data_IF_939779482132
#
_entry.id   IF_939779482132
#
_cell.length_a   1.000
_cell.length_b   1.000
_cell.length_c   1.000
_cell.angle_alpha   90.00
_cell.angle_beta   90.00
_cell.angle_gamma   90.00
#
_symmetry.space_group_name_H-M   'P 1'
#
loop_
_entity.id
_entity.type
_entity.pdbx_description
1 polymer ?
#
# COMPACT_ATOMS: atom_id res chain seq x y z
N UNK A 1 -58.71 -76.06 6.88
CA UNK A 1 -58.07 -74.62 7.20
C UNK A 1 -59.40 -73.66 7.57
N UNK A 2 -59.19 -73.46 8.64
CA UNK A 2 -60.72 -72.54 8.80
C UNK A 2 -61.04 -71.32 8.59
N UNK A 3 -61.90 -70.91 8.06
CA UNK A 3 -62.27 -69.54 7.78
C UNK A 3 -61.99 -68.65 8.78
N UNK A 4 -61.69 -68.53 9.70
CA UNK A 4 -61.67 -68.03 11.15
C UNK A 4 -59.55 -67.21 10.56
N UNK A 5 -59.10 -68.46 10.29
CA UNK A 5 -57.54 -68.11 9.78
C UNK A 5 -57.63 -67.50 8.78
N UNK A 6 -58.03 -67.71 7.76
CA UNK A 6 -58.26 -66.93 6.77
C UNK A 6 -58.67 -65.00 7.25
N UNK A 7 -59.54 -64.87 8.02
CA UNK A 7 -59.92 -63.48 8.35
C UNK A 7 -58.92 -62.70 9.41
N UNK A 8 -58.39 -63.86 9.81
CA UNK A 8 -57.44 -63.44 10.64
C UNK A 8 -55.42 -62.70 10.10
N UNK A 9 -55.52 -63.83 9.13
CA UNK A 9 -53.91 -63.40 7.98
C UNK A 9 -54.89 -62.05 7.41
N UNK A 10 -55.82 -61.95 6.84
CA UNK A 10 -57.04 -60.85 5.97
C UNK A 10 -56.75 -59.56 6.94
N UNK A 11 -57.25 -59.60 8.49
CA UNK A 11 -57.08 -58.86 9.53
C UNK A 11 -55.91 -58.22 9.37
N UNK A 12 -54.38 -59.01 9.76
CA UNK A 12 -53.26 -58.96 9.67
C UNK A 12 -53.14 -57.85 8.49
N UNK A 13 -53.18 -57.90 7.68
CA UNK A 13 -52.97 -57.66 6.37
C UNK A 13 -53.41 -56.15 6.08
N UNK A 14 -54.33 -55.70 6.30
CA UNK A 14 -55.59 -54.93 6.37
C UNK A 14 -55.20 -53.99 7.24
N UNK A 15 -54.27 -54.12 8.77
CA UNK A 15 -53.44 -53.32 9.73
C UNK A 15 -51.82 -53.11 9.33
N UNK A 16 -51.78 -53.90 8.13
CA UNK A 16 -50.21 -53.39 7.95
C UNK A 16 -49.98 -52.38 6.71
N UNK A 17 -51.10 -52.81 5.69
CA UNK A 17 -51.04 -51.62 4.57
C UNK A 17 -51.18 -49.95 5.13
N UNK A 18 -51.77 -50.11 6.10
CA UNK A 18 -52.15 -48.05 6.70
C UNK A 18 -51.24 -48.00 6.94
N UNK A 19 -50.54 -48.68 8.12
CA UNK A 19 -49.34 -48.61 8.77
C UNK A 19 -47.74 -48.23 8.21
N UNK A 20 -47.83 -49.40 6.95
CA UNK A 20 -46.81 -49.10 6.00
C UNK A 20 -46.75 -47.91 5.36
N UNK A 21 -47.84 -47.84 4.57
CA UNK A 21 -48.34 -46.21 4.08
C UNK A 21 -47.87 -44.65 5.02
N UNK A 22 -48.40 -44.78 6.38
CA UNK A 22 -48.22 -43.52 6.70
C UNK A 22 -46.23 -43.62 7.48
N UNK A 23 -45.73 -45.00 7.42
CA UNK A 23 -44.32 -44.71 7.58
C UNK A 23 -43.61 -44.21 6.11
N UNK A 24 -44.23 -44.44 5.09
CA UNK A 24 -43.45 -44.58 3.76
C UNK A 24 -43.75 -42.99 3.31
N UNK A 25 -44.68 -42.64 3.92
CA UNK A 25 -45.06 -40.85 4.02
C UNK A 25 -43.82 -40.23 4.78
N UNK A 26 -44.16 -40.86 6.12
CA UNK A 26 -43.28 -40.49 7.29
C UNK A 26 -41.71 -40.21 6.76
N UNK A 27 -41.06 -41.29 6.08
CA UNK A 27 -39.29 -41.19 5.38
C UNK A 27 -39.68 -40.25 4.50
N UNK A 28 -40.33 -40.34 3.48
CA UNK A 28 -40.88 -39.48 2.33
C UNK A 28 -40.16 -38.08 2.93
N UNK A 29 -41.67 -37.10 3.93
CA UNK A 29 -41.54 -35.98 4.83
C UNK A 29 -40.08 -36.00 5.46
N UNK A 30 -39.61 -37.29 5.65
CA UNK A 30 -37.75 -37.01 6.60
C UNK A 30 -37.15 -36.79 5.73
N UNK A 31 -37.05 -37.56 4.42
CA UNK A 31 -35.91 -37.26 3.59
C UNK A 31 -36.37 -35.45 3.14
N UNK A 32 -37.05 -35.53 2.57
CA UNK A 32 -37.45 -34.01 2.50
C UNK A 32 -37.01 -33.16 3.06
N UNK A 33 -37.29 -33.02 4.43
CA UNK A 33 -36.93 -32.21 5.18
C UNK A 33 -35.17 -31.88 5.19
N UNK A 34 -34.71 -33.00 5.52
CA UNK A 34 -33.20 -33.40 5.30
C UNK A 34 -32.11 -32.74 3.89
N UNK A 35 -33.46 -33.23 2.65
CA UNK A 35 -32.56 -32.64 1.47
C UNK A 35 -32.51 -31.36 1.44
N UNK A 36 -33.60 -30.57 2.24
CA UNK A 36 -34.04 -29.09 2.03
C UNK A 36 -32.82 -28.40 3.25
N UNK A 37 -32.48 -29.35 4.33
CA UNK A 37 -32.17 -28.69 5.76
C UNK A 37 -30.47 -28.57 4.95
N UNK A 38 -30.01 -29.51 3.98
CA UNK A 38 -28.59 -29.81 3.55
C UNK A 38 -28.25 -28.32 2.42
N UNK A 39 -29.27 -28.31 1.31
CA UNK A 39 -28.91 -27.48 0.69
C UNK A 39 -28.81 -25.86 1.37
N UNK A 40 -30.01 -25.61 2.43
CA UNK A 40 -29.64 -24.75 3.19
C UNK A 40 -28.25 -24.38 4.23
N UNK A 41 -27.92 -25.95 4.28
CA UNK A 41 -26.66 -24.94 4.82
C UNK A 41 -25.21 -24.98 4.03
N UNK A 42 -25.46 -25.74 2.53
CA UNK A 42 -24.34 -25.88 1.92
C UNK A 42 -24.61 -24.76 1.60
N UNK A 43 -25.75 -23.63 0.79
CA UNK A 43 -26.09 -22.35 0.69
C UNK A 43 -25.77 -21.20 1.91
N UNK A 44 -25.46 -21.72 2.86
CA UNK A 44 -24.39 -20.78 3.89
C UNK A 44 -23.33 -20.44 4.09
N UNK A 45 -22.83 -21.81 3.73
CA UNK A 45 -21.43 -22.13 3.91
C UNK A 45 -20.71 -21.66 2.38
N UNK A 46 -21.14 -21.72 1.39
CA UNK A 46 -20.79 -21.36 0.23
C UNK A 46 -20.62 -19.73 -0.03
N UNK A 47 -21.93 -18.96 1.12
CA UNK A 47 -21.72 -17.46 0.62
C UNK A 47 -21.04 -17.26 2.10
N UNK A 48 -20.88 -17.87 2.94
CA UNK A 48 -19.98 -17.35 3.90
C UNK A 48 -18.49 -17.52 3.21
N UNK A 49 -17.86 -18.31 2.79
CA UNK A 49 -16.96 -18.25 2.06
C UNK A 49 -16.61 -17.32 0.93
N UNK A 50 -17.89 -16.74 0.12
CA UNK A 50 -17.80 -15.72 -0.81
C UNK A 50 -17.58 -14.48 -0.24
N UNK A 51 -18.72 -14.09 1.18
CA UNK A 51 -18.60 -12.85 2.07
C UNK A 51 -16.79 -12.75 2.70
N UNK A 52 -16.02 -14.00 3.02
CA UNK A 52 -14.82 -13.98 3.86
C UNK A 52 -13.80 -13.59 2.81
N UNK A 53 -13.89 -14.02 1.25
CA UNK A 53 -13.28 -13.91 0.25
C UNK A 53 -13.00 -12.58 -0.48
N UNK A 54 -14.12 -11.75 -0.15
CA UNK A 54 -14.00 -10.52 -0.44
C UNK A 54 -13.75 -9.67 0.58
N UNK A 55 -13.85 -9.95 2.05
CA UNK A 55 -13.13 -9.51 2.76
C UNK A 55 -11.96 -9.41 3.13
N UNK A 56 -11.49 -10.42 2.18
CA UNK A 56 -9.61 -10.92 1.77
C UNK A 56 -9.24 -9.95 0.95
N UNK A 57 -10.17 -9.95 0.20
CA UNK A 57 -9.37 -9.15 -1.39
C UNK A 57 -9.95 -7.33 -1.21
N UNK A 58 -10.42 -7.05 0.00
CA UNK A 58 -10.47 -5.92 0.71
C UNK A 58 -9.58 -5.17 1.45
N UNK A 59 -9.11 -6.26 1.86
CA UNK A 59 -7.86 -6.39 3.10
C UNK A 59 -6.40 -6.23 2.48
N UNK A 60 -6.45 -6.99 1.48
CA UNK A 60 -4.96 -7.12 0.43
C UNK A 60 -5.01 -5.89 -0.37
N UNK A 61 -6.17 -5.24 -1.03
CA UNK A 61 -6.02 -4.36 -1.84
C UNK A 61 -5.38 -3.16 -0.81
N UNK A 62 -6.60 -2.95 0.57
CA UNK A 62 -6.05 -1.76 0.88
C UNK A 62 -4.89 -2.24 1.84
N UNK A 63 -3.71 -2.82 1.45
CA UNK A 63 -2.50 -3.18 2.17
C UNK A 63 -1.56 -2.97 0.88
N UNK A 64 -2.15 -3.63 0.14
CA UNK A 64 -1.32 -3.04 -1.07
C UNK A 64 -1.38 -1.79 -1.66
N UNK A 65 -2.16 -1.18 -1.50
CA UNK A 65 -2.43 0.19 -2.05
C UNK A 65 -1.33 1.36 -1.02
N UNK A 66 -1.62 0.90 0.59
CA UNK A 66 -1.00 1.55 1.75
C UNK A 66 0.81 1.23 1.36
N UNK A 67 1.11 0.30 0.86
CA UNK A 67 2.57 -0.35 0.86
C UNK A 67 2.90 0.84 -0.74
N UNK A 68 2.61 0.76 -1.57
CA UNK A 68 2.57 1.46 -2.63
C UNK A 68 2.43 3.10 -2.25
N UNK A 69 1.91 3.36 -1.92
CA UNK A 69 1.42 4.82 -1.53
C UNK A 69 2.99 5.52 -0.33
N UNK A 70 3.22 4.63 0.82
CA UNK A 70 4.74 4.38 1.26
C UNK A 70 5.60 4.68 0.68
N UNK A 71 5.52 3.63 -0.50
CA UNK A 71 6.94 3.62 -1.65
C UNK A 71 7.30 4.62 -1.92
N UNK A 72 6.13 5.48 -3.15
CA UNK A 72 5.80 6.84 -3.82
C UNK A 72 5.97 8.14 -2.96
N UNK A 73 5.63 7.97 -1.78
CA UNK A 73 5.73 9.40 -0.71
C UNK A 73 7.48 9.04 -0.20
N UNK A 74 8.33 8.46 -0.18
CA UNK A 74 9.78 8.07 -0.28
C UNK A 74 10.29 8.64 -1.45
N UNK A 75 9.59 7.83 -2.69
CA UNK A 75 10.37 8.49 -3.79
C UNK A 75 10.22 9.72 -3.83
N UNK A 76 8.66 10.53 -3.78
CA UNK A 76 8.69 11.44 -3.96
C UNK A 76 9.55 12.35 -2.93
N UNK A 77 9.55 12.30 -1.95
CA UNK A 77 10.49 13.22 -0.73
C UNK A 77 11.59 13.05 -1.72
N UNK A 78 12.41 12.53 -2.41
CA UNK A 78 13.97 12.15 -2.90
C UNK A 78 13.59 13.05 -3.95
N UNK A 79 12.96 13.13 -4.65
CA UNK A 79 12.79 13.57 -5.85
C UNK A 79 12.20 15.12 -6.11
N UNK A 80 11.56 15.68 -5.12
CA UNK A 80 11.32 16.94 -4.60
C UNK A 80 12.66 17.51 -4.23
N UNK A 81 13.26 16.83 -3.44
CA UNK A 81 14.71 17.32 -2.82
C UNK A 81 16.09 17.50 -3.77
N UNK A 82 15.47 16.47 -4.60
CA UNK A 82 16.53 16.96 -5.76
C UNK A 82 15.86 18.21 -6.32
N UNK A 83 14.77 17.73 -7.53
CA UNK A 83 14.33 19.19 -8.13
C UNK A 83 14.46 20.60 -7.96
N UNK A 84 14.22 20.84 -6.25
CA UNK A 84 14.21 22.06 -5.53
C UNK A 84 15.67 22.35 -5.45
N UNK A 85 16.63 21.19 -5.06
CA UNK A 85 18.02 21.60 -4.92
C UNK A 85 18.61 21.92 -5.94
N UNK A 86 18.10 21.29 -7.15
CA UNK A 86 18.91 21.83 -8.65
C UNK A 86 18.63 23.49 -8.57
N UNK A 87 17.99 23.51 -8.57
CA UNK A 87 17.36 25.14 -8.61
C UNK A 87 17.41 26.11 -7.51
N UNK A 88 18.21 25.81 -6.29
CA UNK A 88 18.43 26.57 -5.14
C UNK A 88 17.52 26.77 -4.07
N UNK A 89 16.18 26.44 -4.26
CA UNK A 89 14.84 26.43 -3.95
C UNK A 89 14.22 26.21 -2.38
N UNK A 90 13.76 26.33 -1.66
CA UNK A 90 13.27 26.53 -0.14
C UNK A 90 12.81 25.13 0.36
N UNK A 91 12.44 25.00 1.70
CA UNK A 91 11.70 23.99 2.25
C UNK A 91 10.09 24.08 1.72
N UNK A 92 10.14 24.81 1.70
CA UNK A 92 8.35 25.13 1.22
C UNK A 92 7.76 24.83 -0.05
N UNK A 93 9.08 24.77 -0.71
CA UNK A 93 8.89 24.34 -2.29
C UNK A 93 9.34 22.71 -2.40
N UNK A 94 10.00 22.42 -1.47
CA UNK A 94 10.14 20.63 -1.36
C UNK A 94 8.68 20.11 -1.08
N UNK A 95 7.94 20.56 0.40
CA UNK A 95 6.91 20.23 0.77
C UNK A 95 5.71 20.14 -0.29
N UNK A 96 5.62 21.26 -1.39
CA UNK A 96 4.70 21.70 -2.03
C UNK A 96 4.82 20.11 -3.00
N UNK A 97 6.28 20.32 -3.60
CA UNK A 97 6.32 19.17 -4.64
C UNK A 97 5.90 17.71 -4.09
N UNK A 98 6.26 17.32 -2.78
CA UNK A 98 5.77 16.13 -2.27
C UNK A 98 4.74 15.73 -2.42
N UNK A 99 3.93 16.71 -2.22
CA UNK A 99 2.48 16.75 -2.18
C UNK A 99 1.74 16.90 -3.35
N UNK A 100 2.20 17.41 -4.70
CA UNK A 100 2.23 17.24 -5.67
C UNK A 100 2.19 15.84 -6.31
N UNK A 101 3.75 15.42 -6.46
CA UNK A 101 4.11 14.06 -6.90
C UNK A 101 3.56 12.93 -6.29
N UNK A 102 3.02 12.98 -4.81
CA UNK A 102 2.11 12.08 -3.62
C UNK A 102 0.37 11.83 -4.83
N UNK A 103 0.30 13.50 -4.89
CA UNK A 103 -1.44 13.29 -5.85
C UNK A 103 -1.45 13.04 -6.91
N UNK A 104 -0.44 13.15 -7.59
CA UNK A 104 -0.68 12.48 -9.14
C UNK A 104 -0.42 11.43 -8.55
N UNK A 105 0.12 10.40 -7.92
CA UNK A 105 -0.13 8.72 -7.68
C UNK A 105 -1.15 8.27 -7.01
N UNK A 106 -1.76 9.10 -6.43
CA UNK A 106 -2.99 9.32 -5.76
C UNK A 106 -4.03 8.47 -6.66
N UNK A 107 -3.94 9.97 -7.68
CA UNK A 107 -4.81 10.46 -8.68
C UNK A 107 -4.71 8.96 -9.69
N UNK A 108 -3.66 8.34 -9.83
CA UNK A 108 -3.30 6.92 -10.68
C UNK A 108 -4.10 5.90 -10.25
N UNK A 109 -3.96 5.57 -8.69
CA UNK A 109 -4.71 4.65 -7.97
C UNK A 109 -6.66 4.73 -8.09
N UNK A 110 -7.11 6.10 -7.88
CA UNK A 110 -8.21 6.45 -8.13
C UNK A 110 -9.00 6.02 -9.33
N UNK A 111 -7.46 6.06 -10.46
CA UNK A 111 -8.14 6.25 -12.12
C UNK A 111 -8.37 4.50 -12.12
N UNK A 112 -7.35 3.54 -12.03
CA UNK A 112 -7.48 2.56 -12.25
C UNK A 112 -8.70 1.47 -11.81
N UNK A 113 -9.29 0.90 -12.86
CA UNK A 113 -10.56 0.38 -12.80
C UNK A 113 -10.32 -1.34 -11.69
N UNK A 114 -11.18 -1.12 -11.02
CA UNK A 114 -11.01 -2.48 -9.97
C UNK A 114 -12.20 -3.28 -10.53
N UNK A 115 -11.97 -4.72 -10.77
CA UNK A 115 -13.48 -5.04 -10.47
C UNK A 115 -14.17 -5.72 -9.05
N UNK A 116 -15.28 -5.44 -9.02
CA UNK A 116 -16.34 -5.64 -7.82
C UNK A 116 -15.57 -5.03 -6.81
N UNK A 117 -14.39 -3.87 -6.98
CA UNK A 117 -14.33 -3.15 -5.82
C UNK A 117 -14.17 -2.11 -6.16
N UNK A 118 -14.87 -0.95 -5.41
CA UNK A 118 -14.53 0.76 -5.46
C UNK A 118 -13.00 0.83 -4.33
N UNK A 119 -12.11 1.59 -5.14
CA UNK A 119 -11.01 2.20 -4.14
C UNK A 119 -11.21 4.12 -4.25
N UNK A 120 -11.34 4.65 -3.36
CA UNK A 120 -11.37 6.03 -3.36
C UNK A 120 -10.35 6.29 -2.00
N UNK A 121 -9.09 7.05 -3.02
CA UNK A 121 -8.01 7.27 -1.73
C UNK A 121 -8.10 9.40 -1.72
N UNK A 122 -8.15 9.87 -1.01
CA UNK A 122 -8.54 11.14 -1.16
C UNK A 122 -7.11 11.80 -1.38
N UNK A 123 -7.02 13.33 -1.88
CA UNK A 123 -5.90 13.97 -2.34
C UNK A 123 -5.32 14.24 -0.74
N UNK A 124 -3.65 14.44 -1.00
CA UNK A 124 -3.09 14.62 0.12
C UNK A 124 -3.08 16.87 0.35
N UNK A 125 -3.10 16.47 1.35
CA UNK A 125 -3.07 18.40 1.62
C UNK A 125 -2.68 18.11 3.26
N UNK A 126 -1.89 19.69 3.74
CA UNK A 126 -1.28 19.77 4.52
C UNK A 126 -2.14 19.23 6.04
N UNK A 127 -3.07 19.25 6.22
CA UNK A 127 -3.39 18.54 7.41
C UNK A 127 -3.82 16.87 7.44
N UNK A 128 -3.58 16.48 6.45
CA UNK A 128 -3.78 14.86 5.96
C UNK A 128 -1.81 14.04 5.87
N UNK A 129 -1.16 15.29 5.77
CA UNK A 129 0.41 14.68 5.51
C UNK A 129 1.07 15.90 6.13
N UNK A 130 1.97 15.34 7.41
CA UNK A 130 2.92 16.24 8.25
C UNK A 130 4.19 15.82 7.96
N UNK A 131 4.57 17.28 7.15
CA UNK A 131 6.70 16.80 6.73
C UNK A 131 7.56 17.43 7.77
N UNK A 132 7.97 16.59 8.67
CA UNK A 132 8.77 17.12 9.61
C UNK A 132 10.74 17.23 9.21
N UNK A 133 11.11 18.50 9.47
CA UNK A 133 12.63 18.69 9.08
C UNK A 133 13.57 17.67 10.18
N UNK A 134 14.09 17.57 9.72
CA UNK A 134 15.11 16.70 10.96
C UNK A 134 16.34 17.50 10.61
N UNK A 135 17.40 17.81 12.12
CA UNK A 135 18.02 18.25 12.24
C UNK A 135 19.36 18.09 11.50
N UNK A 136 19.52 16.87 10.33
CA UNK A 136 20.37 16.38 9.55
C UNK A 136 19.65 17.12 7.70
N UNK A 137 18.80 17.90 8.11
CA UNK A 137 18.33 18.33 6.79
C UNK A 137 17.34 17.22 5.95
N UNK A 138 17.57 15.78 6.04
CA UNK A 138 16.18 15.21 5.39
C UNK A 138 14.90 15.57 6.32
N UNK A 139 14.19 15.21 5.69
CA UNK A 139 12.48 14.99 6.05
C UNK A 139 11.75 13.80 6.76
N UNK A 140 10.92 13.94 7.88
CA UNK A 140 9.90 12.67 7.94
C UNK A 140 9.18 13.10 7.43
N UNK A 141 8.05 12.04 7.10
CA UNK A 141 6.71 12.27 6.55
C UNK A 141 5.54 11.52 7.78
N UNK A 142 4.97 11.90 8.02
CA UNK A 142 3.63 11.07 8.54
C UNK A 142 2.34 11.73 7.94
N UNK A 143 1.41 10.38 7.78
CA UNK A 143 -0.22 11.10 7.69
C UNK A 143 -0.88 10.42 8.27
N UNK A 144 -2.68 10.54 7.55
CA UNK A 144 -3.30 9.43 7.11
C UNK A 144 -4.48 9.93 6.60
N UNK A 145 -4.81 8.93 5.20
CA UNK A 145 -5.82 9.44 4.60
C UNK A 145 -7.17 8.72 4.62
N UNK A 146 -8.22 9.46 4.52
CA UNK A 146 -9.69 8.54 4.90
C UNK A 146 -9.76 8.05 3.69
N UNK A 147 -8.81 6.55 3.26
CA UNK A 147 -9.58 6.24 2.01
C UNK A 147 -10.64 5.31 2.39
N UNK A 148 -11.34 4.73 1.26
CA UNK A 148 -12.45 4.12 1.75
C UNK A 148 -12.15 3.15 0.47
N UNK A 149 -12.67 1.53 0.91
CA UNK A 149 -12.45 0.05 -0.01
C UNK A 149 -13.72 -0.53 0.16
N UNK A 150 -14.28 -0.89 -0.68
CA UNK A 150 -15.61 -1.71 -0.70
C UNK A 150 -15.66 -2.20 -2.03
N UNK A 151 -16.08 -3.76 -1.49
CA UNK A 151 -16.46 -4.66 -2.32
C UNK A 151 -17.68 -4.49 -2.79
N UNK A 152 -18.44 -5.17 -3.98
CA UNK A 152 -19.56 -5.10 -4.34
C UNK A 152 -20.89 -5.86 -3.60
N UNK A 153 -20.16 -6.74 -2.89
CA UNK A 153 -20.55 -8.23 -1.57
C UNK A 153 -20.66 -7.61 -0.47
N UNK A 154 -20.49 -6.00 -0.30
CA UNK A 154 -20.45 -5.77 1.12
C UNK A 154 -19.29 -5.26 1.76
N UNK A 155 -18.06 -6.25 2.01
CA UNK A 155 -16.75 -5.73 2.92
C UNK A 155 -16.36 -4.39 3.05
N UNK A 156 -15.81 -3.94 3.75
CA UNK A 156 -15.35 -2.26 3.64
C UNK A 156 -14.03 -2.33 4.34
N UNK A 157 -12.70 -1.57 4.07
CA UNK A 157 -12.13 -0.80 4.72
C UNK A 157 -11.75 0.40 4.84
N UNK A 158 -11.52 1.28 5.75
CA UNK A 158 -10.92 2.47 6.04
C UNK A 158 -10.38 3.15 6.21
N UNK A 159 -9.24 4.23 5.79
CA UNK A 159 -8.09 4.23 6.28
C UNK A 159 -6.67 4.00 5.72
N UNK A 160 -5.83 4.74 5.89
CA UNK A 160 -4.63 4.77 5.24
C UNK A 160 -3.60 5.92 6.24
N UNK A 161 -2.32 4.87 6.51
CA UNK A 161 -1.32 5.44 7.42
C UNK A 161 -0.24 5.63 5.93
N UNK A 162 0.30 6.90 5.91
CA UNK A 162 1.43 7.60 5.61
C UNK A 162 2.93 7.57 6.39
N UNK A 163 4.06 7.02 6.28
CA UNK A 163 4.72 6.91 6.66
C UNK A 163 6.35 6.51 5.90
N UNK A 164 7.47 7.67 6.18
CA UNK A 164 8.41 8.11 5.51
C UNK A 164 9.71 8.86 5.77
N UNK A 165 10.52 7.88 5.72
CA UNK A 165 11.77 8.78 5.88
C UNK A 165 12.91 8.65 5.09
N UNK A 166 12.87 9.81 4.32
CA UNK A 166 14.07 10.22 3.88
C UNK A 166 15.10 10.15 3.78
N UNK A 167 16.14 9.80 3.03
CA UNK A 167 17.76 9.80 3.29
C UNK A 167 18.24 11.35 2.96
N UNK A 168 17.88 11.76 1.96
CA UNK A 168 18.67 13.08 1.02
C UNK A 168 18.92 14.45 2.95
N UNK A 169 20.06 14.19 2.60
CA UNK A 169 19.88 15.39 3.80
C UNK A 169 20.27 16.99 3.01
N UNK A 170 18.87 17.21 2.27
CA UNK A 170 18.48 18.16 1.84
C UNK A 170 19.30 19.60 2.17
N UNK A 171 19.51 20.42 2.91
CA UNK A 171 19.99 21.15 4.07
C UNK A 171 21.57 21.02 4.29
N UNK A 172 21.75 19.88 4.44
CA UNK A 172 23.05 19.86 4.54
C UNK A 172 23.88 20.26 3.15
N UNK A 173 23.31 18.50 2.39
CA UNK A 173 23.54 19.21 1.01
C UNK A 173 23.73 20.40 0.42
N UNK A 174 22.91 21.71 0.49
CA UNK A 174 22.68 22.89 0.32
C UNK A 174 23.95 23.96 0.84
N UNK A 175 24.00 23.45 2.07
CA UNK A 175 25.15 24.15 2.96
C UNK A 175 26.81 23.90 2.61
N UNK A 176 26.46 22.63 1.85
CA UNK A 176 27.80 22.44 1.32
C UNK A 176 28.15 22.68 0.33
N UNK A 177 27.21 22.99 -0.36
CA UNK A 177 26.67 23.80 -1.77
C UNK A 177 27.59 25.06 -1.79
N UNK A 178 27.02 25.78 -1.18
CA UNK A 178 26.82 27.13 -0.67
C UNK A 178 28.25 27.35 0.07
N UNK A 179 28.96 26.87 0.95
CA UNK A 179 30.87 26.52 1.44
C UNK A 179 31.56 26.09 -0.03
N UNK A 180 31.06 25.61 -0.50
CA UNK A 180 32.34 25.14 -1.79
C UNK A 180 31.86 25.91 -2.84
N UNK A 181 31.20 26.92 -3.08
CA UNK A 181 31.26 28.11 -3.97
C UNK A 181 31.74 29.12 -3.49
N UNK A 182 31.57 29.36 -1.83
CA UNK A 182 32.60 30.52 -1.77
C UNK A 182 34.15 30.33 -2.22
N UNK A 183 34.59 29.14 -1.47
CA UNK A 183 35.90 28.41 -1.61
C UNK A 183 36.09 28.34 -2.75
N UNK A 184 35.54 27.86 -3.70
CA UNK A 184 35.79 27.83 -5.23
C UNK A 184 35.99 29.46 -5.59
N UNK A 185 35.71 30.39 -5.29
CA UNK A 185 35.68 31.97 -5.84
C UNK A 185 37.05 32.52 -5.71
N UNK A 186 37.80 31.84 -4.56
CA UNK A 186 39.05 32.27 -4.00
C UNK A 186 39.83 31.28 -4.36
N UNK A 187 39.71 30.10 -5.49
CA UNK A 187 40.88 29.00 -5.33
C UNK A 187 41.39 29.01 -6.60
N UNK A 188 42.38 29.00 -6.43
CA UNK A 188 43.67 29.21 -7.53
C UNK A 188 43.76 27.70 -8.09
N UNK A 189 43.68 26.49 -7.21
CA UNK A 189 43.45 25.37 -8.38
C UNK A 189 42.07 24.28 -7.57
N UNK A 190 40.94 24.68 -8.55
CA UNK A 190 39.94 23.67 -8.37
C UNK A 190 39.86 21.97 -7.86
N UNK A 191 40.90 21.83 -8.42
CA UNK A 191 41.18 19.68 -8.37
C UNK A 191 41.88 19.61 -6.72
N UNK A 192 42.59 20.26 -6.54
CA UNK A 192 42.96 20.22 -4.84
C UNK A 192 42.05 20.80 -4.14
N UNK A 193 41.29 21.70 -4.19
CA UNK A 193 40.29 22.32 -3.77
C UNK A 193 38.93 21.31 -3.44
N UNK A 194 38.87 20.50 -4.52
CA UNK A 194 38.15 19.16 -4.52
C UNK A 194 38.26 17.66 -3.87
N UNK A 195 39.76 17.62 -3.92
CA UNK A 195 39.76 16.62 -3.15
C UNK A 195 39.89 17.40 -2.04
N UNK A 196 39.95 18.50 -1.35
CA UNK A 196 40.26 18.76 -0.14
C UNK A 196 38.59 18.67 0.16
N UNK A 197 37.90 18.67 0.07
CA UNK A 197 36.29 18.97 0.38
C UNK A 197 35.98 17.57 -0.10
N UNK A 198 36.25 16.68 -1.00
CA UNK A 198 36.07 15.34 -0.61
C UNK A 198 36.45 14.48 0.51
N UNK A 199 37.78 15.16 0.81
CA UNK A 199 38.41 14.47 2.52
C UNK A 199 37.74 14.95 3.47
N UNK A 200 37.64 15.77 3.54
CA UNK A 200 36.86 16.55 4.46
C UNK A 200 35.63 16.53 4.82
N UNK A 201 34.26 15.82 3.89
CA UNK A 201 33.07 15.44 3.92
C UNK A 201 32.83 13.90 3.43
N UNK A 202 34.04 13.18 3.24
CA UNK A 202 34.20 11.46 3.03
C UNK A 202 33.80 11.29 4.46
N UNK A 203 33.67 11.02 5.57
CA UNK A 203 33.19 10.82 7.02
C UNK A 203 31.37 10.95 6.78
N UNK A 204 30.82 11.95 6.43
CA UNK A 204 29.32 12.15 6.28
C UNK A 204 28.99 11.53 5.29
N UNK A 205 29.58 11.30 4.22
CA UNK A 205 29.18 10.74 2.53
C UNK A 205 29.01 11.52 1.83
N UNK A 206 29.18 12.86 1.72
CA UNK A 206 29.02 13.73 0.75
C UNK A 206 30.25 13.39 -0.25
N UNK A 207 29.81 13.94 -1.44
CA UNK A 207 30.70 14.21 -2.94
C UNK A 207 30.20 15.38 -2.82
N UNK A 208 31.28 16.11 -3.43
CA UNK A 208 31.82 17.17 -3.99
C UNK A 208 32.42 17.51 -5.63
N UNK A 209 31.93 18.00 -6.31
CA UNK A 209 32.16 17.83 -8.07
C UNK A 209 32.34 19.55 -8.24
N UNK A 210 33.65 19.64 -8.73
CA UNK A 210 33.90 21.53 -9.29
C UNK A 210 34.27 21.06 -10.82
N UNK A 211 33.12 21.74 -11.07
CA UNK A 211 33.32 22.11 -12.92
C UNK A 211 33.40 23.35 -13.17
N UNK A 212 34.46 23.67 -13.95
CA UNK A 212 34.62 24.83 -14.64
C UNK A 212 33.88 25.10 -16.05
N UNK A 213 32.77 25.20 -16.49
CA UNK A 213 32.24 25.47 -17.68
C UNK A 213 32.12 26.76 -17.91
N UNK A 214 32.78 27.45 -19.08
CA UNK A 214 32.76 29.16 -19.44
C UNK A 214 32.24 30.24 -18.47
N UNK A 215 34.04 30.15 -17.43
CA UNK A 215 34.55 31.00 -16.53
C UNK A 215 33.35 30.97 -15.59
N UNK A 216 32.92 29.93 -15.39
CA UNK A 216 31.29 29.88 -14.18
C UNK A 216 32.11 28.14 -13.42
N UNK A 217 32.45 28.63 -11.89
CA UNK A 217 32.57 27.08 -11.11
C UNK A 217 31.23 26.62 -10.51
N UNK A 218 30.59 25.60 -11.26
CA UNK A 218 29.34 24.53 -11.69
C UNK A 218 29.82 23.59 -9.92
N UNK A 219 28.97 23.72 -8.91
CA UNK A 219 29.24 22.96 -7.68
C UNK A 219 28.29 22.26 -7.72
N UNK A 220 28.42 20.50 -7.63
CA UNK A 220 27.74 19.59 -7.36
C UNK A 220 28.04 18.83 -6.19
N UNK A 221 27.22 18.89 -5.01
CA UNK A 221 26.65 18.13 -4.05
C UNK A 221 26.24 17.28 -3.82
N UNK A 222 26.58 15.61 -4.08
CA UNK A 222 25.86 14.17 -3.97
C UNK A 222 25.89 13.74 -2.45
N UNK A 223 24.54 13.16 -2.12
CA UNK A 223 25.20 12.36 -0.88
C UNK A 223 24.87 10.53 -1.08
N UNK A 224 26.15 10.32 -1.27
CA UNK A 224 26.53 9.08 -1.51
C UNK A 224 26.22 7.91 -0.78
N UNK A 225 25.46 7.94 0.68
CA UNK A 225 24.43 7.30 1.07
C UNK A 225 22.93 7.04 0.87
N UNK A 226 22.86 8.50 -0.36
CA UNK A 226 21.02 8.33 -0.71
C UNK A 226 20.96 7.55 -1.69
N UNK A 227 21.69 6.97 -2.44
CA UNK A 227 21.22 5.79 -3.61
C UNK A 227 21.75 4.71 -3.74
N UNK A 228 21.30 3.12 -3.77
CA UNK A 228 21.46 2.11 -4.21
C UNK A 228 22.71 1.33 -3.68
N UNK A 229 22.79 0.11 -3.09
CA UNK A 229 23.83 -0.82 -2.78
C UNK A 229 22.85 -1.50 -3.74
N UNK A 230 24.34 -2.22 -4.81
CA UNK A 230 24.19 -3.41 -5.73
C UNK A 230 25.16 -4.30 -5.00
N UNK A 231 25.02 -5.33 -4.78
CA UNK A 231 25.89 -6.84 -4.38
C UNK A 231 25.48 -7.18 -5.30
N UNK A 232 27.13 -7.92 -6.03
CA UNK A 232 27.07 -8.82 -6.83
C UNK A 232 27.90 -9.71 -5.83
N UNK A 233 27.02 -11.17 -5.66
CA UNK A 233 28.24 -12.12 -5.51
C UNK A 233 28.87 -12.72 -6.10
N UNK A 234 30.25 -13.10 -5.37
CA UNK A 234 31.11 -13.30 -5.97
C UNK A 234 31.38 -14.35 -7.62
#
# INVERSE_FOLDING_TARGET
MGQAEIRRLRAGQRASAPTLAVFTIFVILCSSVAIVTFQSLEERSVSAIILKSAADVVRATASQVGSELNSALESSIAAAMYDVGLRGGTREQVEQYVREYLNTHISSINAYPRPNLTVVVPPCDENSLALDWLPDGGIRARGYLDARFEHVMGPRAFGLSLRAVSRPRFERIKHVAEVSVELAAGAVNLEELERALNENYACEGLAVELENEDDMVHVTVQDTFGARGVLVPQ
#
